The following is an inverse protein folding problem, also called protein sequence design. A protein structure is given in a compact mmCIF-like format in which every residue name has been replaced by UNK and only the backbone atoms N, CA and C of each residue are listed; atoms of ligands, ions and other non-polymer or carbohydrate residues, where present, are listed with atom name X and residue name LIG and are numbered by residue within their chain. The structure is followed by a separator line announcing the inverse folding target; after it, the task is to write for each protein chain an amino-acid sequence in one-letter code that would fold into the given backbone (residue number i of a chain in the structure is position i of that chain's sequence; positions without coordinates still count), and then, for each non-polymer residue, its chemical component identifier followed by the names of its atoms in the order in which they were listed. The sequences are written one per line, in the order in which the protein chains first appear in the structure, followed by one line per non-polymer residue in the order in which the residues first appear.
data_IF_049697457282
#
_entry.id   IF_049697457282
#
_cell.length_a   1.000
_cell.length_b   1.000
_cell.length_c   1.000
_cell.angle_alpha   90.00
_cell.angle_beta   90.00
_cell.angle_gamma   90.00
#
_symmetry.space_group_name_H-M   'P 1'
#
loop_
_entity.id
_entity.type
_entity.pdbx_description
1 polymer ?
#
# COMPACT_ATOMS: atom_id res chain seq x y z
N UNK A 1 -4.92 14.22 -79.01
CA UNK A 1 -5.60 15.07 -78.25
C UNK A 1 -6.37 14.03 -77.30
N UNK A 2 -7.29 13.80 -77.79
CA UNK A 2 -8.38 12.54 -76.70
C UNK A 2 -7.94 11.46 -75.82
N UNK A 3 -6.97 11.05 -75.91
CA UNK A 3 -6.14 10.48 -74.79
C UNK A 3 -5.45 11.39 -73.87
N UNK A 4 -4.97 12.70 -73.99
CA UNK A 4 -4.28 13.09 -73.16
C UNK A 4 -5.31 14.09 -72.22
N UNK A 5 -6.40 14.76 -72.66
CA UNK A 5 -7.04 15.23 -72.00
C UNK A 5 -8.28 14.62 -70.84
N UNK A 6 -8.68 12.82 -71.57
CA UNK A 6 -8.68 11.69 -69.96
C UNK A 6 -8.04 11.60 -69.18
N UNK A 7 -6.58 11.86 -69.42
CA UNK A 7 -5.35 11.46 -68.39
C UNK A 7 -5.50 12.64 -67.62
N UNK A 8 -5.59 14.07 -67.63
CA UNK A 8 -5.59 14.89 -66.92
C UNK A 8 -6.98 14.82 -66.05
N UNK A 9 -8.12 15.00 -66.80
CA UNK A 9 -9.31 14.87 -65.71
C UNK A 9 -9.16 13.61 -64.80
N UNK A 10 -8.57 12.36 -64.76
CA UNK A 10 -8.80 11.63 -64.04
C UNK A 10 -8.17 11.68 -62.97
N UNK A 11 -7.08 12.76 -62.91
CA UNK A 11 -5.85 12.75 -61.85
C UNK A 11 -6.54 14.02 -60.66
N UNK A 12 -7.62 15.10 -61.74
CA UNK A 12 -8.24 16.36 -61.07
C UNK A 12 -9.57 15.55 -59.74
N UNK A 13 -10.04 14.47 -60.77
CA UNK A 13 -11.21 13.78 -59.74
C UNK A 13 -10.71 12.98 -58.81
N UNK A 14 -9.90 12.48 -59.00
CA UNK A 14 -8.93 11.70 -57.75
C UNK A 14 -8.33 12.81 -56.29
N UNK A 15 -8.46 13.99 -56.60
CA UNK A 15 -8.48 14.86 -55.50
C UNK A 15 -8.72 15.40 -54.47
N UNK A 16 -10.15 15.02 -55.23
CA UNK A 16 -11.55 15.54 -54.63
C UNK A 16 -12.20 14.96 -53.18
N UNK A 17 -11.54 13.59 -52.75
CA UNK A 17 -11.88 12.93 -52.36
C UNK A 17 -11.17 12.89 -50.42
N UNK A 18 -10.46 13.50 -50.35
CA UNK A 18 -9.18 13.37 -49.16
C UNK A 18 -9.85 14.63 -48.48
N UNK A 19 -11.18 15.19 -47.98
CA UNK A 19 -11.43 16.14 -47.00
C UNK A 19 -12.52 15.58 -46.03
N UNK A 20 -12.53 14.32 -45.29
CA UNK A 20 -13.47 14.20 -44.31
C UNK A 20 -12.43 15.25 -43.06
N UNK A 21 -12.74 16.34 -42.93
CA UNK A 21 -12.82 16.37 -41.80
C UNK A 21 -13.71 16.12 -40.47
N UNK A 22 -12.86 15.14 -39.46
CA UNK A 22 -14.00 14.50 -38.53
C UNK A 22 -14.83 15.58 -37.90
N UNK A 23 -16.02 15.55 -37.98
CA UNK A 23 -16.69 16.34 -37.51
C UNK A 23 -16.69 16.53 -36.34
N UNK A 24 -16.61 17.94 -36.08
CA UNK A 24 -15.88 18.65 -34.73
C UNK A 24 -16.71 17.85 -33.81
N UNK A 25 -16.52 17.16 -32.80
CA UNK A 25 -17.25 16.92 -31.95
C UNK A 25 -17.70 17.53 -30.70
N UNK A 26 -19.29 17.66 -30.74
CA UNK A 26 -20.34 19.21 -30.27
C UNK A 26 -20.01 18.07 -29.10
N UNK A 27 -19.21 18.42 -27.89
CA UNK A 27 -19.62 18.43 -26.97
C UNK A 27 -19.79 19.80 -25.78
N UNK A 28 -21.60 20.17 -26.06
CA UNK A 28 -22.35 21.31 -25.35
C UNK A 28 -23.31 21.14 -24.21
N UNK A 29 -23.22 20.10 -24.18
CA UNK A 29 -24.21 19.61 -22.75
C UNK A 29 -23.68 19.31 -21.62
N UNK A 30 -25.02 20.16 -20.65
CA UNK A 30 -23.96 20.15 -18.97
C UNK A 30 -23.47 18.94 -18.57
N UNK A 31 -23.60 17.89 -18.68
CA UNK A 31 -23.40 16.14 -18.68
C UNK A 31 -22.55 16.02 -20.06
N UNK A 32 -22.25 16.23 -20.98
CA UNK A 32 -21.13 16.28 -21.93
C UNK A 32 -20.28 17.57 -22.25
N UNK A 33 -19.29 18.05 -21.81
CA UNK A 33 -18.49 18.76 -21.76
C UNK A 33 -17.21 18.19 -21.31
N UNK A 34 -15.93 19.15 -21.79
CA UNK A 34 -15.26 18.80 -21.29
C UNK A 34 -14.38 18.45 -19.47
N UNK A 35 -15.15 19.56 -18.15
CA UNK A 35 -14.94 19.40 -17.45
C UNK A 35 -15.74 18.28 -16.37
N UNK A 36 -17.13 18.14 -17.15
CA UNK A 36 -17.91 16.82 -16.34
C UNK A 36 -16.97 15.65 -16.85
N UNK A 37 -16.46 15.54 -17.87
CA UNK A 37 -16.49 14.07 -18.31
C UNK A 37 -14.91 13.81 -17.57
N UNK A 38 -14.03 14.97 -17.39
CA UNK A 38 -12.86 14.86 -16.47
C UNK A 38 -13.17 14.67 -15.29
N UNK A 39 -14.33 15.03 -14.62
CA UNK A 39 -14.64 14.96 -13.26
C UNK A 39 -15.22 13.71 -12.94
N UNK A 40 -16.29 13.19 -13.77
CA UNK A 40 -16.48 11.73 -14.03
C UNK A 40 -16.09 10.70 -13.86
N UNK A 41 -14.52 10.67 -14.35
CA UNK A 41 -13.23 10.44 -14.75
C UNK A 41 -12.29 10.14 -13.32
N UNK A 42 -12.33 11.03 -12.40
CA UNK A 42 -11.68 11.00 -11.78
C UNK A 42 -12.79 10.21 -10.32
N UNK A 43 -14.08 10.27 -10.85
CA UNK A 43 -14.80 9.75 -9.62
C UNK A 43 -15.00 7.87 -10.11
N UNK A 44 -14.07 7.69 -11.16
CA UNK A 44 -14.36 6.21 -11.37
C UNK A 44 -12.86 5.70 -11.00
N UNK A 45 -11.79 6.41 -11.28
CA UNK A 45 -10.47 6.51 -10.88
C UNK A 45 -10.41 6.21 -9.43
N UNK A 46 -11.49 6.77 -8.28
CA UNK A 46 -11.48 6.82 -6.74
C UNK A 46 -12.41 4.97 -6.73
N UNK A 47 -13.15 5.16 -7.60
CA UNK A 47 -13.91 3.59 -7.55
C UNK A 47 -13.03 2.38 -7.72
N UNK A 48 -11.94 2.85 -8.61
CA UNK A 48 -11.14 1.56 -9.18
C UNK A 48 -11.61 1.34 -10.34
N UNK A 49 -12.40 1.58 -11.20
CA UNK A 49 -13.24 1.59 -12.32
C UNK A 49 -11.88 2.44 -13.94
N UNK A 50 -10.95 1.51 -13.86
CA UNK A 50 -9.71 2.41 -14.42
C UNK A 50 -10.01 2.06 -16.17
N UNK A 51 -10.82 1.31 -16.94
CA UNK A 51 -11.24 1.21 -18.21
C UNK A 51 -12.37 2.38 -18.93
N UNK A 52 -13.77 2.63 -17.51
CA UNK A 52 -14.68 3.65 -18.18
C UNK A 52 -13.99 4.91 -17.60
N UNK A 53 -12.91 5.17 -16.85
CA UNK A 53 -12.59 6.11 -16.49
C UNK A 53 -11.67 6.70 -17.82
N UNK A 54 -10.58 5.85 -18.01
CA UNK A 54 -9.92 5.94 -19.39
C UNK A 54 -11.15 6.93 -20.54
N UNK A 55 -12.11 5.92 -20.74
CA UNK A 55 -13.02 6.66 -21.61
C UNK A 55 -13.67 7.79 -21.78
N UNK A 56 -13.65 8.35 -20.26
CA UNK A 56 -14.31 9.27 -19.60
C UNK A 56 -13.03 10.50 -19.59
N UNK A 57 -11.98 10.25 -19.82
CA UNK A 57 -10.84 11.25 -19.87
C UNK A 57 -10.67 11.00 -21.65
N UNK A 58 -11.04 10.15 -22.32
CA UNK A 58 -10.65 10.50 -23.77
C UNK A 58 -11.78 11.43 -24.44
N UNK A 59 -13.33 10.79 -24.03
CA UNK A 59 -14.38 11.80 -24.21
C UNK A 59 -13.90 13.37 -24.11
N UNK A 60 -13.56 13.77 -22.84
CA UNK A 60 -12.87 15.13 -22.51
C UNK A 60 -11.94 15.44 -23.66
N UNK A 61 -10.90 14.75 -24.09
CA UNK A 61 -9.89 15.43 -24.57
C UNK A 61 -10.61 15.28 -26.25
N UNK A 62 -11.89 14.55 -26.65
CA UNK A 62 -12.63 14.81 -28.07
C UNK A 62 -13.28 15.67 -27.96
N UNK A 63 -14.20 16.16 -26.39
CA UNK A 63 -14.71 17.53 -26.42
C UNK A 63 -14.10 18.71 -26.79
N UNK A 64 -12.68 18.92 -25.98
CA UNK A 64 -11.38 19.52 -25.81
C UNK A 64 -9.97 19.44 -26.51
N UNK A 65 -9.29 18.94 -28.07
CA UNK A 65 -8.19 18.62 -27.86
C UNK A 65 -7.04 19.30 -27.04
N UNK A 66 -7.31 20.44 -26.58
CA UNK A 66 -6.85 21.12 -26.15
C UNK A 66 -6.77 21.65 -24.62
N UNK A 67 -7.81 20.52 -23.93
CA UNK A 67 -8.00 20.74 -22.58
C UNK A 67 -6.83 20.02 -21.40
N UNK A 68 -6.09 20.46 -20.96
CA UNK A 68 -5.09 19.47 -19.98
C UNK A 68 -5.39 18.75 -19.15
N UNK A 69 -6.37 18.99 -17.97
CA UNK A 69 -6.97 17.80 -17.03
C UNK A 69 -7.43 16.51 -17.86
N UNK A 70 -8.58 16.61 -19.36
CA UNK A 70 -8.33 15.16 -19.72
C UNK A 70 -7.08 14.57 -19.97
N UNK A 71 -5.88 14.79 -20.12
CA UNK A 71 -5.02 14.62 -20.72
C UNK A 71 -3.88 13.90 -19.26
N UNK A 72 -3.96 15.21 -18.19
CA UNK A 72 -3.38 14.31 -17.01
C UNK A 72 -4.15 12.70 -16.12
N UNK A 73 -5.74 13.11 -16.46
CA UNK A 73 -6.37 11.90 -16.22
C UNK A 73 -6.36 10.53 -16.54
N UNK A 74 -5.65 11.11 -18.45
CA UNK A 74 -5.77 9.48 -19.03
C UNK A 74 -4.15 9.57 -18.90
N UNK A 75 -3.30 10.05 -18.50
CA UNK A 75 -2.08 9.49 -17.79
C UNK A 75 -2.12 8.96 -16.35
N UNK A 76 -2.75 9.55 -15.46
CA UNK A 76 -3.64 8.79 -14.26
C UNK A 76 -3.56 7.21 -14.96
N UNK A 77 -4.60 6.96 -15.49
CA UNK A 77 -5.29 5.33 -15.63
C UNK A 77 -4.25 4.67 -16.31
N UNK A 78 -3.41 5.11 -17.22
CA UNK A 78 -2.79 4.57 -18.36
C UNK A 78 -1.32 4.06 -16.97
N UNK A 79 -1.83 4.77 -16.67
CA UNK A 79 -0.10 4.78 -15.18
C UNK A 79 -0.84 3.38 -14.34
N UNK A 80 -2.02 2.98 -13.94
CA UNK A 80 -2.58 2.10 -12.90
C UNK A 80 -2.78 1.05 -14.00
N UNK A 81 -3.16 0.93 -15.48
CA UNK A 81 -2.79 -0.20 -16.33
C UNK A 81 -1.80 -0.76 -16.49
N UNK A 82 -0.60 0.63 -15.95
CA UNK A 82 0.64 0.37 -16.25
C UNK A 82 1.66 -1.16 -14.83
N UNK A 83 0.71 -0.47 -13.86
CA UNK A 83 1.37 -1.12 -12.82
C UNK A 83 0.09 -2.34 -12.46
N UNK A 84 -0.71 -2.86 -13.04
CA UNK A 84 -1.16 -4.09 -13.40
C UNK A 84 -1.25 -4.95 -14.22
N UNK A 85 0.25 -4.64 -15.04
CA UNK A 85 0.83 -5.78 -15.60
C UNK A 85 1.51 -6.73 -15.50
N UNK A 86 2.17 -7.41 -15.75
CA UNK A 86 2.81 -8.57 -14.93
C UNK A 86 4.12 -8.58 -15.99
N UNK A 87 4.06 -8.80 -17.42
CA UNK A 87 4.56 -8.83 -18.26
C UNK A 87 5.87 -7.33 -18.14
N UNK A 88 7.05 -7.13 -18.69
CA UNK A 88 7.61 -6.17 -18.45
C UNK A 88 7.72 -5.52 -19.77
N UNK A 89 7.63 -6.07 -21.02
CA UNK A 89 7.32 -5.40 -22.18
C UNK A 89 6.20 -4.99 -22.56
N UNK A 90 4.84 -5.38 -21.87
CA UNK A 90 3.53 -4.85 -22.06
C UNK A 90 3.92 -3.42 -21.12
N UNK A 91 4.19 -3.72 -19.73
CA UNK A 91 4.47 -2.62 -18.69
C UNK A 91 4.60 -1.40 -19.33
N UNK A 92 5.88 -1.68 -20.15
CA UNK A 92 6.92 -0.83 -20.41
C UNK A 92 6.44 0.29 -21.60
N UNK A 93 5.51 -0.84 -22.51
CA UNK A 93 4.61 0.15 -23.86
C UNK A 93 3.28 1.22 -22.71
N UNK A 94 2.78 0.86 -21.90
CA UNK A 94 1.82 1.52 -21.20
C UNK A 94 2.85 2.71 -20.26
N UNK A 95 3.52 2.61 -19.06
CA UNK A 95 4.46 3.60 -19.01
C UNK A 95 5.14 4.81 -20.14
N UNK A 96 4.98 4.00 -21.35
CA UNK A 96 5.64 5.77 -22.40
C UNK A 96 4.29 5.75 -22.98
N UNK A 97 3.09 5.30 -22.80
CA UNK A 97 1.87 6.07 -23.18
C UNK A 97 1.25 6.81 -21.79
N UNK A 98 1.49 6.56 -20.73
CA UNK A 98 1.18 7.77 -19.54
C UNK A 98 1.88 8.77 -19.94
N UNK A 99 3.08 8.53 -20.03
CA UNK A 99 3.95 9.61 -19.86
C UNK A 99 3.80 10.43 -21.34
N UNK A 100 3.90 10.17 -22.14
CA UNK A 100 3.40 10.88 -22.96
C UNK A 100 2.04 11.89 -23.08
N UNK A 101 1.22 10.92 -22.43
CA UNK A 101 -0.05 11.56 -22.13
C UNK A 101 0.31 12.93 -21.17
N UNK A 102 1.22 12.47 -19.80
CA UNK A 102 1.41 13.56 -18.92
C UNK A 102 2.26 14.76 -19.89
N UNK A 103 3.10 14.81 -20.56
CA UNK A 103 3.89 15.91 -21.79
C UNK A 103 2.71 16.54 -22.36
N UNK A 104 1.44 16.05 -22.97
CA UNK A 104 0.41 16.82 -23.34
C UNK A 104 -0.50 17.44 -22.20
N UNK A 105 -0.48 16.95 -21.43
CA UNK A 105 -1.14 17.48 -20.10
C UNK A 105 -0.13 19.04 -19.71
N UNK A 106 0.95 19.12 -19.37
CA UNK A 106 2.05 20.26 -18.97
C UNK A 106 1.58 21.48 -20.59
N UNK A 107 1.74 20.61 -21.98
CA UNK A 107 1.77 21.21 -23.20
C UNK A 107 0.53 22.29 -23.35
N UNK A 108 -0.62 21.68 -23.17
CA UNK A 108 -1.64 22.54 -22.65
C UNK A 108 -2.06 22.87 -21.49
N UNK A 109 -1.68 23.17 -20.65
CA UNK A 109 -1.76 23.79 -19.05
C UNK A 109 -1.53 25.13 -19.25
N UNK A 110 -3.12 25.93 -19.62
CA UNK A 110 -2.66 27.26 -19.89
C UNK A 110 -2.50 28.28 -18.64
N UNK A 111 -3.78 27.95 -17.87
CA UNK A 111 -3.60 28.92 -16.63
C UNK A 111 -3.33 28.39 -15.04
N UNK A 112 -3.04 28.87 -13.78
CA UNK A 112 -2.48 28.19 -12.64
C UNK A 112 -3.28 27.21 -12.24
N UNK A 113 -4.84 26.87 -12.14
CA UNK A 113 -5.90 25.96 -12.02
C UNK A 113 -5.18 24.91 -12.77
N UNK A 114 -5.32 24.85 -14.05
CA UNK A 114 -5.30 23.90 -14.97
C UNK A 114 -3.00 23.32 -14.71
N UNK A 115 -2.30 24.23 -14.42
CA UNK A 115 -1.01 23.85 -14.04
C UNK A 115 -1.17 23.02 -12.76
N UNK A 116 -2.05 23.69 -11.85
CA UNK A 116 -2.28 23.24 -10.46
C UNK A 116 -2.61 21.29 -10.49
N UNK A 117 -3.90 21.01 -11.79
CA UNK A 117 -4.37 19.74 -11.44
C UNK A 117 -3.54 18.70 -11.94
N UNK A 118 -2.40 19.98 -13.70
CA UNK A 118 -1.31 18.75 -13.76
C UNK A 118 -0.27 17.99 -12.48
N UNK A 119 -0.27 19.11 -12.02
CA UNK A 119 1.00 18.44 -10.68
C UNK A 119 0.92 18.14 -9.74
N UNK A 120 -0.66 18.10 -9.51
CA UNK A 120 -1.16 17.37 -8.28
C UNK A 120 -1.42 15.54 -8.97
N UNK A 121 -1.71 15.55 -10.40
CA UNK A 121 -1.96 14.15 -11.27
C UNK A 121 -0.92 13.83 -11.52
N UNK A 122 0.39 14.12 -11.65
CA UNK A 122 2.11 14.20 -11.85
C UNK A 122 2.13 13.36 -10.43
N UNK A 123 2.16 13.53 -9.47
CA UNK A 123 2.43 12.86 -8.24
C UNK A 123 1.52 11.74 -8.31
N UNK A 124 0.45 11.33 -8.78
CA UNK A 124 -0.63 10.36 -8.83
C UNK A 124 0.22 9.33 -9.57
N UNK A 125 0.48 10.17 -11.00
CA UNK A 125 0.53 9.32 -12.17
C UNK A 125 2.12 8.77 -11.91
N UNK A 126 3.31 9.35 -11.47
CA UNK A 126 4.59 8.74 -10.97
C UNK A 126 4.60 7.82 -9.78
N UNK A 127 3.47 7.90 -8.62
CA UNK A 127 3.49 7.10 -7.33
C UNK A 127 2.31 5.71 -8.05
N UNK A 128 2.05 5.88 -9.43
CA UNK A 128 1.53 4.60 -9.64
C UNK A 128 2.79 4.13 -10.61
N UNK A 129 3.14 4.72 -11.06
CA UNK A 129 4.22 3.91 -12.42
C UNK A 129 5.37 3.25 -11.65
N UNK A 130 5.64 3.76 -10.56
CA UNK A 130 6.75 3.37 -9.85
C UNK A 130 8.27 3.24 -10.68
N UNK A 131 7.94 3.44 -11.72
CA UNK A 131 9.66 3.82 -12.53
C UNK A 131 10.73 4.15 -11.73
N UNK A 132 11.86 4.40 -12.64
CA UNK A 132 13.36 5.20 -11.62
C UNK A 132 13.04 6.19 -11.29
N UNK A 133 13.76 6.72 -9.87
CA UNK A 133 13.63 8.58 -9.65
C UNK A 133 12.15 8.78 -9.29
N UNK A 134 11.29 7.91 -9.64
CA UNK A 134 9.60 8.43 -9.40
C UNK A 134 9.29 8.93 -8.12
N UNK A 135 9.81 8.87 -7.08
CA UNK A 135 9.24 9.29 -5.84
C UNK A 135 10.44 10.86 -5.51
N UNK A 136 11.01 11.15 -6.24
CA UNK A 136 11.98 12.66 -6.43
C UNK A 136 10.92 13.38 -7.79
N UNK A 137 10.76 12.48 -8.51
CA UNK A 137 9.58 13.19 -9.57
C UNK A 137 8.54 13.59 -9.10
N UNK A 138 7.80 12.93 -7.78
CA UNK A 138 6.71 13.12 -7.00
C UNK A 138 7.46 14.83 -6.80
N UNK A 139 8.17 14.79 -6.06
CA UNK A 139 8.47 15.65 -5.06
C UNK A 139 8.73 17.08 -6.22
N UNK A 140 9.57 16.70 -6.82
CA UNK A 140 9.56 17.99 -7.92
C UNK A 140 7.83 18.18 -8.51
N UNK A 141 6.89 17.64 -8.86
CA UNK A 141 5.83 17.67 -9.00
C UNK A 141 5.09 18.76 -7.62
N UNK A 142 5.17 18.25 -6.69
CA UNK A 142 4.98 19.06 -5.51
C UNK A 142 5.25 20.31 -5.23
N UNK A 143 6.66 20.54 -5.38
CA UNK A 143 7.43 21.65 -5.09
C UNK A 143 6.84 22.37 -6.44
N UNK A 144 6.62 22.11 -7.46
CA UNK A 144 5.93 22.99 -8.66
C UNK A 144 4.66 23.08 -8.43
N UNK A 145 3.63 22.59 -7.94
CA UNK A 145 2.78 22.88 -7.25
C UNK A 145 2.80 23.78 -5.83
N UNK A 146 3.49 23.75 -4.88
CA UNK A 146 3.63 24.59 -4.10
C UNK A 146 3.87 26.12 -4.21
N UNK A 147 4.69 25.85 -5.32
CA UNK A 147 5.01 27.86 -5.91
C UNK A 147 4.20 28.44 -6.45
N UNK A 148 2.71 28.38 -6.55
CA UNK A 148 1.69 28.28 -7.62
C UNK A 148 0.38 28.64 -6.84
N UNK A 149 0.30 27.71 -5.42
CA UNK A 149 -0.78 27.43 -4.53
C UNK A 149 -1.32 28.95 -4.45
N UNK A 150 -1.04 29.21 -4.11
CA UNK A 150 -1.68 31.09 -3.57
C UNK A 150 -2.31 31.65 -4.85
N UNK A 151 -1.59 31.51 -6.12
CA UNK A 151 -2.22 31.88 -7.01
C UNK A 151 -3.98 30.86 -7.84
N UNK A 152 -3.66 29.51 -7.43
CA UNK A 152 -5.08 28.83 -7.78
C UNK A 152 -6.26 29.16 -7.05
N UNK A 153 -7.35 29.54 -8.35
CA UNK A 153 -8.72 29.21 -7.86
C UNK A 153 -9.16 27.98 -7.39
N UNK A 154 -9.34 27.39 -6.59
CA UNK A 154 -9.94 26.23 -5.58
C UNK A 154 -11.27 25.59 -6.44
N UNK A 155 -12.11 26.54 -6.21
CA UNK A 155 -13.62 27.25 -6.62
C UNK A 155 -13.63 26.64 -8.26
N UNK A 156 -12.74 26.86 -9.20
CA UNK A 156 -12.54 26.45 -10.23
C UNK A 156 -12.04 24.98 -10.83
N UNK A 157 -11.65 24.35 -9.57
CA UNK A 157 -11.06 23.43 -10.12
C UNK A 157 -12.25 22.01 -9.67
N UNK A 158 -12.44 21.50 -11.31
CA UNK A 158 -13.53 20.13 -11.09
C UNK A 158 -13.63 19.38 -10.28
N UNK A 159 -12.46 18.80 -9.85
CA UNK A 159 -11.82 17.60 -8.80
C UNK A 159 -11.23 17.56 -7.76
N UNK A 160 -10.43 18.17 -7.11
CA UNK A 160 -9.42 18.74 -6.68
C UNK A 160 -9.68 19.19 -5.54
N UNK A 161 -10.34 20.93 -5.72
CA UNK A 161 -11.15 21.16 -4.85
C UNK A 161 -10.60 22.11 -3.48
N UNK A 162 -8.97 22.17 -3.50
CA UNK A 162 -8.47 22.56 -2.38
C UNK A 162 -7.01 22.33 -2.03
N UNK A 163 -6.33 22.83 -1.29
CA UNK A 163 -4.39 22.85 -1.15
C UNK A 163 -3.89 21.33 -0.48
N UNK A 164 -5.26 20.83 0.10
CA UNK A 164 -5.25 19.71 1.49
C UNK A 164 -5.46 18.09 -0.01
N UNK A 165 -5.75 18.23 -1.52
CA UNK A 165 -5.39 17.36 -2.14
C UNK A 165 -4.08 17.30 -2.26
N UNK A 166 -2.78 18.54 -2.63
CA UNK A 166 -1.61 18.04 -2.95
C UNK A 166 -1.00 17.61 -1.56
N UNK A 167 -1.19 18.02 -0.43
CA UNK A 167 -0.66 17.67 0.63
C UNK A 167 -0.88 15.58 1.47
N UNK A 168 -2.63 15.49 0.43
CA UNK A 168 -2.81 13.96 0.55
C UNK A 168 -2.10 12.66 -0.18
N UNK A 169 -2.24 13.48 -1.59
CA UNK A 169 -1.23 12.76 -2.49
C UNK A 169 -0.04 12.55 -2.69
N UNK A 170 0.96 13.21 -2.11
CA UNK A 170 2.02 13.60 -1.74
C UNK A 170 2.36 12.51 -0.20
N UNK A 171 1.78 12.42 0.90
CA UNK A 171 1.48 11.47 1.64
C UNK A 171 0.76 10.45 1.15
N UNK A 172 0.21 9.77 0.22
CA UNK A 172 0.45 8.72 -0.51
C UNK A 172 1.64 8.45 -0.93
N UNK A 173 2.36 9.37 -1.91
CA UNK A 173 3.63 8.76 -2.29
C UNK A 173 4.13 8.61 -1.40
N UNK A 174 4.45 9.86 -0.43
CA UNK A 174 5.60 8.64 0.56
C UNK A 174 5.40 7.80 1.44
N UNK A 175 4.06 7.02 1.70
CA UNK A 175 4.00 5.90 1.69
C UNK A 175 4.39 4.90 1.41
N UNK A 176 4.28 5.09 0.07
CA UNK A 176 4.71 3.91 -1.21
C UNK A 176 6.03 3.63 -1.23
N UNK A 177 6.58 4.85 -1.10
CA UNK A 177 8.07 5.37 -1.51
C UNK A 177 8.78 4.83 0.39
N UNK A 178 8.05 4.18 1.32
CA UNK A 178 8.57 3.93 2.97
C UNK A 178 8.99 4.74 3.31
N UNK A 179 8.75 6.43 3.16
CA UNK A 179 9.37 7.35 3.74
C UNK A 179 8.25 7.77 4.84
N UNK A 180 7.46 6.94 5.89
CA UNK A 180 6.66 6.54 6.79
C UNK A 180 6.57 8.17 7.42
N UNK A 181 7.62 8.61 8.03
CA UNK A 181 7.57 9.72 8.82
C UNK A 181 7.22 10.62 7.69
N UNK A 182 7.70 11.17 6.93
CA UNK A 182 7.02 12.38 6.18
C UNK A 182 5.81 11.98 5.25
N UNK A 183 5.33 10.44 5.04
CA UNK A 183 4.07 10.65 4.87
C UNK A 183 2.87 11.02 5.89
N UNK A 184 3.19 10.62 7.40
CA UNK A 184 2.39 10.83 8.41
C UNK A 184 2.83 12.23 8.73
N UNK A 185 3.79 13.25 8.72
CA UNK A 185 3.69 14.71 8.45
C UNK A 185 2.63 14.96 7.05
N UNK A 186 2.51 14.46 6.06
CA UNK A 186 1.55 15.46 5.13
C UNK A 186 0.00 15.26 5.43
N UNK A 187 -0.04 13.55 6.02
CA UNK A 187 -1.36 13.44 6.26
C UNK A 187 -1.40 14.43 7.46
N UNK A 188 -0.92 14.67 8.48
CA UNK A 188 -1.21 15.35 9.31
C UNK A 188 -1.66 17.10 8.65
N UNK A 189 -0.71 17.49 7.96
CA UNK A 189 -0.98 18.95 7.12
C UNK A 189 -2.27 19.15 7.15
N UNK A 190 -2.80 17.91 6.38
CA UNK A 190 -4.18 17.64 5.56
C UNK A 190 -4.86 18.01 7.00
N UNK A 191 -4.90 17.40 7.63
CA UNK A 191 -5.79 17.49 8.66
C UNK A 191 -5.23 19.01 9.56
N UNK A 192 -4.31 19.37 9.65
CA UNK A 192 -4.20 21.06 10.22
C UNK A 192 -5.02 22.21 9.78
N UNK A 193 -4.98 21.42 8.32
CA UNK A 193 -6.42 23.36 7.50
C UNK A 193 -7.66 22.95 7.95
N UNK A 194 -8.05 24.30 7.92
CA UNK A 194 -8.91 24.79 8.67
C UNK A 194 -10.54 24.49 7.84
N UNK A 195 -10.16 24.60 6.72
CA UNK A 195 -11.43 23.93 5.75
C UNK A 195 -11.69 22.54 5.94
N UNK A 196 -12.85 22.14 6.46
CA UNK A 196 -13.29 20.67 6.38
C UNK A 196 -13.32 20.32 4.91
N UNK A 197 -12.70 19.62 4.23
CA UNK A 197 -12.52 19.01 2.08
C UNK A 197 -12.80 17.69 2.65
N UNK A 198 -13.11 17.04 1.44
CA UNK A 198 -13.38 15.51 1.10
C UNK A 198 -12.09 15.06 1.36
N UNK A 199 -10.95 15.17 1.31
CA UNK A 199 -9.27 14.79 1.45
C UNK A 199 -9.07 14.84 3.71
N UNK A 200 -10.17 15.14 3.94
CA UNK A 200 -9.53 14.87 5.47
C UNK A 200 -10.14 13.78 6.38
N UNK A 201 -10.94 13.15 6.04
CA UNK A 201 -11.72 11.72 6.08
C UNK A 201 -10.41 10.52 5.78
N UNK A 202 -10.20 10.64 4.51
CA UNK A 202 -9.05 9.97 3.94
C UNK A 202 -7.18 9.94 4.32
N UNK A 203 -7.23 11.67 4.74
CA UNK A 203 -5.87 11.49 5.45
C UNK A 203 -5.84 11.15 6.83
N UNK A 204 -6.93 11.40 7.52
CA UNK A 204 -6.75 10.73 9.13
C UNK A 204 -6.61 9.33 8.84
N UNK A 205 -7.37 8.53 8.68
CA UNK A 205 -6.80 7.23 7.85
C UNK A 205 -5.78 6.78 7.87
N UNK A 206 -4.90 7.67 6.69
CA UNK A 206 -3.57 7.00 6.32
C UNK A 206 -2.88 7.81 7.40
N UNK A 207 -2.74 8.67 8.31
CA UNK A 207 -2.37 9.27 9.44
C UNK A 207 -2.27 8.69 10.56
N UNK A 208 -3.64 7.71 10.70
CA UNK A 208 -3.55 6.69 12.18
C UNK A 208 -2.51 5.12 11.41
N UNK A 209 -3.09 5.13 10.18
CA UNK A 209 -2.00 3.47 9.83
C UNK A 209 -0.32 4.23 9.98
N UNK A 210 0.08 5.52 9.35
CA UNK A 210 1.14 6.02 9.51
C UNK A 210 2.30 6.03 10.70
N UNK A 211 0.95 6.93 11.52
CA UNK A 211 1.58 7.28 13.12
C UNK A 211 1.93 5.43 13.81
N UNK A 212 0.78 4.84 13.53
CA UNK A 212 1.27 3.45 14.13
C UNK A 212 2.18 3.17 13.57
N UNK A 213 3.07 3.03 12.79
CA UNK A 213 3.90 2.40 11.86
C UNK A 213 4.82 2.94 12.24
N UNK A 214 5.06 4.59 12.55
CA UNK A 214 6.47 5.58 12.66
C UNK A 214 6.50 5.22 14.27
N UNK A 215 5.31 4.53 15.20
CA UNK A 215 5.87 4.20 16.81
C UNK A 215 6.38 3.05 16.89
N UNK A 216 5.80 2.18 16.14
CA UNK A 216 6.79 0.85 15.90
C UNK A 216 7.75 0.43 15.77
N UNK A 217 8.10 1.71 14.72
CA UNK A 217 9.82 1.80 14.62
C UNK A 217 10.71 2.40 15.19
N UNK A 218 9.81 3.27 16.10
CA UNK A 218 10.39 3.92 16.64
C UNK A 218 12.10 3.07 17.58
N UNK A 219 13.03 4.11 17.40
CA UNK A 219 14.34 3.25 18.20
C UNK A 219 14.91 2.27 17.73
N UNK A 220 14.12 1.38 16.68
CA UNK A 220 14.57 0.12 16.12
C UNK A 220 15.06 0.47 14.34
N UNK A 221 16.34 -0.11 13.74
CA UNK A 221 16.20 0.21 12.31
C UNK A 221 15.70 -1.56 11.83
N UNK A 222 14.50 -1.29 10.71
CA UNK A 222 14.03 -2.20 10.09
C UNK A 222 14.40 -2.32 8.71
N UNK A 223 14.60 -3.31 8.68
CA UNK A 223 15.02 -3.94 6.63
C UNK A 223 14.15 -3.52 6.11
N UNK A 224 14.06 -3.82 4.89
CA UNK A 224 13.34 -3.21 3.83
C UNK A 224 12.22 -4.24 3.31
N UNK A 225 12.08 -5.78 4.14
CA UNK A 225 11.29 -6.46 4.39
C UNK A 225 10.21 -5.81 5.37
N UNK A 226 10.90 -6.18 6.48
CA UNK A 226 10.28 -5.39 7.53
C UNK A 226 9.46 -3.72 7.25
N UNK A 227 9.51 -3.10 6.78
CA UNK A 227 9.04 -1.67 6.19
C UNK A 227 8.01 -2.10 4.67
N UNK A 228 8.23 -3.20 4.08
CA UNK A 228 7.29 -3.57 3.34
C UNK A 228 6.61 -4.60 4.39
N UNK A 229 6.59 -5.55 5.27
CA UNK A 229 5.47 -6.03 6.07
C UNK A 229 4.35 -4.80 7.35
N UNK A 230 5.20 -3.68 6.95
CA UNK A 230 4.96 -2.72 8.07
C UNK A 230 3.57 -2.06 7.41
N UNK A 231 3.21 -1.71 6.32
CA UNK A 231 2.19 -1.12 5.22
C UNK A 231 0.80 -1.96 5.14
N UNK A 232 1.01 -3.80 5.20
CA UNK A 232 -0.03 -4.58 4.87
C UNK A 232 -0.98 -4.23 5.98
N UNK A 233 -2.23 -4.37 5.49
CA UNK A 233 -3.65 -4.50 6.39
C UNK A 233 -3.70 -6.18 6.84
N UNK A 234 -2.94 -6.75 6.41
CA UNK A 234 -3.26 -8.23 6.96
C UNK A 234 -1.78 -9.26 6.84
N UNK A 235 -1.03 -9.53 8.01
CA UNK A 235 0.07 -10.03 8.47
C UNK A 235 -0.01 -11.55 8.15
N UNK A 236 0.48 -12.18 7.38
CA UNK A 236 0.36 -13.79 6.93
C UNK A 236 1.43 -14.19 7.59
N UNK A 237 1.24 -15.89 8.21
CA UNK A 237 2.45 -16.48 9.04
C UNK A 237 3.81 -16.34 8.34
N UNK A 238 3.71 -16.48 6.71
CA UNK A 238 4.98 -16.50 6.55
C UNK A 238 5.76 -14.91 6.64
N UNK A 239 4.65 -13.43 6.64
CA UNK A 239 5.61 -12.38 7.07
C UNK A 239 6.27 -12.26 8.31
N UNK A 240 5.43 -12.92 9.05
CA UNK A 240 5.67 -12.65 11.08
C UNK A 240 6.81 -13.77 11.36
N UNK A 241 6.65 -14.69 10.67
CA UNK A 241 8.09 -15.75 10.47
C UNK A 241 9.56 -14.63 9.82
N UNK A 242 9.59 -14.34 8.51
CA UNK A 242 10.30 -12.91 8.08
C UNK A 242 10.58 -11.82 9.29
N UNK A 243 9.49 -11.80 10.05
CA UNK A 243 10.05 -10.45 11.14
C UNK A 243 10.91 -10.75 12.02
N UNK A 244 10.32 -12.25 12.74
CA UNK A 244 11.14 -12.86 14.01
C UNK A 244 12.33 -12.80 13.70
N UNK A 245 12.55 -14.04 12.33
CA UNK A 245 14.52 -14.29 12.03
C UNK A 245 15.30 -12.52 11.58
N UNK A 246 14.20 -12.04 10.50
CA UNK A 246 15.35 -10.80 10.09
C UNK A 246 15.30 -9.72 10.99
N UNK A 247 14.39 -9.15 11.57
CA UNK A 247 14.03 -7.75 12.48
C UNK A 247 14.55 -8.42 14.16
N UNK A 248 14.16 -9.25 14.70
CA UNK A 248 14.07 -9.61 15.88
C UNK A 248 15.42 -10.57 16.04
N UNK A 249 16.15 -11.33 14.88
CA UNK A 249 17.31 -11.93 15.14
C UNK A 249 17.08 -13.29 16.10
N UNK A 250 15.94 -13.90 16.07
CA UNK A 250 15.83 -15.02 16.70
C UNK A 250 15.97 -15.93 17.17
N UNK A 251 16.98 -16.64 15.69
CA UNK A 251 18.10 -17.54 15.58
C UNK A 251 19.13 -17.12 16.46
N UNK A 252 19.58 -16.29 16.45
CA UNK A 252 20.75 -15.53 16.73
C UNK A 252 20.66 -15.80 18.67
N UNK A 253 19.42 -15.19 19.02
CA UNK A 253 19.61 -14.84 20.23
C UNK A 253 19.33 -16.37 21.10
N UNK A 254 18.23 -17.55 20.02
CA UNK A 254 17.85 -18.69 20.91
C UNK A 254 19.44 -19.73 20.92
N UNK A 255 20.31 -19.58 19.94
CA UNK A 255 21.97 -20.17 19.42
C UNK A 255 22.49 -19.35 20.79
N UNK A 256 22.51 -18.24 21.12
CA UNK A 256 23.38 -17.73 22.14
C UNK A 256 23.14 -18.48 23.80
N UNK A 257 21.92 -18.92 23.37
CA UNK A 257 21.28 -19.86 24.79
C UNK A 257 22.00 -20.88 25.29
N UNK A 258 22.27 -21.93 23.80
CA UNK A 258 22.56 -22.88 23.75
C UNK A 258 23.96 -23.06 24.30
N UNK A 259 24.67 -23.89 25.07
CA UNK A 259 26.33 -24.20 25.44
C UNK A 259 27.04 -24.83 24.65
N UNK A 260 26.53 -25.66 24.08
CA UNK A 260 26.87 -26.09 23.04
C UNK A 260 26.48 -26.17 21.30
N UNK A 261 27.82 -25.44 20.97
CA UNK A 261 27.75 -25.46 19.31
C UNK A 261 27.39 -27.09 18.41
N UNK A 262 27.49 -27.67 19.00
CA UNK A 262 27.59 -29.02 18.41
C UNK A 262 26.05 -29.35 18.59
N UNK A 263 25.37 -29.28 19.58
CA UNK A 263 24.00 -29.54 19.72
C UNK A 263 23.25 -28.49 18.70
N UNK A 264 23.34 -27.37 18.70
CA UNK A 264 22.88 -26.11 17.83
C UNK A 264 23.19 -27.09 16.07
N UNK A 265 23.97 -27.24 15.84
CA UNK A 265 24.22 -27.90 14.53
C UNK A 265 23.42 -29.28 14.08
N UNK A 266 23.53 -29.68 14.63
CA UNK A 266 22.32 -31.11 14.55
C UNK A 266 20.76 -30.83 14.89
N UNK A 267 19.88 -29.37 15.44
CA UNK A 267 19.02 -29.09 15.49
C UNK A 267 18.46 -28.90 14.03
N UNK A 268 17.71 -29.85 13.33
CA UNK A 268 16.55 -29.18 12.05
C UNK A 268 15.30 -29.30 12.20
N UNK A 269 14.12 -28.73 11.48
CA UNK A 269 12.97 -28.83 11.66
C UNK A 269 12.84 -30.49 11.69
N UNK A 270 11.99 -30.53 12.58
CA UNK A 270 11.59 -32.25 12.53
C UNK A 270 10.34 -32.69 10.93
N UNK A 271 10.50 -32.12 10.30
CA UNK A 271 9.30 -31.73 8.72
C UNK A 271 9.44 -30.52 8.37
N UNK A 272 9.65 -30.81 7.03
CA UNK A 272 9.16 -29.44 6.39
C UNK A 272 8.21 -29.45 5.31
N UNK A 273 7.04 -28.59 5.86
CA UNK A 273 5.44 -29.33 4.81
C UNK A 273 6.04 -28.30 3.48
N UNK A 274 5.13 -29.06 1.94
CA UNK A 274 5.56 -29.34 1.24
C UNK A 274 4.85 -27.40 0.71
N UNK A 275 4.30 -27.67 0.96
CA UNK A 275 3.64 -25.72 0.98
C UNK A 275 4.74 -24.62 1.39
N UNK A 276 5.36 -25.07 1.30
CA UNK A 276 6.60 -24.11 1.62
C UNK A 276 7.71 -24.31 0.83
N UNK A 277 7.85 -25.19 -0.19
CA UNK A 277 9.29 -25.36 -0.91
C UNK A 277 9.33 -24.11 -2.03
N UNK A 278 8.54 -23.24 -2.45
CA UNK A 278 8.95 -22.57 -3.36
C UNK A 278 8.11 -21.20 -2.89
N UNK A 279 8.13 -20.78 -1.53
CA UNK A 279 7.68 -19.79 -0.82
C UNK A 279 8.94 -18.77 -0.46
N UNK A 280 8.98 -17.36 -1.17
CA UNK A 280 10.12 -16.85 -0.44
C UNK A 280 10.26 -16.60 0.43
N UNK A 281 9.45 -17.32 1.72
CA UNK A 281 9.99 -16.75 2.93
C UNK A 281 10.47 -18.11 3.52
N UNK A 282 11.03 -18.58 2.50
CA UNK A 282 10.78 -20.21 3.14
C UNK A 282 12.41 -20.47 3.86
N UNK A 283 13.31 -20.05 3.78
CA UNK A 283 14.57 -20.32 5.14
C UNK A 283 14.20 -19.73 6.27
N UNK A 284 13.22 -18.67 6.32
CA UNK A 284 13.01 -17.86 7.66
C UNK A 284 11.67 -19.09 8.06
N UNK A 285 10.91 -19.68 7.52
CA UNK A 285 9.83 -20.71 7.77
C UNK A 285 10.50 -21.85 8.48
N UNK A 286 11.57 -22.34 8.03
CA UNK A 286 12.94 -23.69 8.22
C UNK A 286 13.34 -23.08 9.50
N UNK A 287 13.82 -21.62 9.59
CA UNK A 287 14.32 -21.09 11.17
C UNK A 287 13.36 -21.48 12.10
N UNK A 288 11.67 -20.82 11.61
CA UNK A 288 10.82 -20.84 12.90
C UNK A 288 10.54 -22.39 13.22
N UNK A 289 10.51 -23.27 12.00
CA UNK A 289 10.41 -24.54 12.50
C UNK A 289 11.38 -25.40 13.65
N UNK A 290 12.65 -24.95 12.93
CA UNK A 290 13.85 -25.43 13.19
C UNK A 290 13.88 -25.34 15.32
N UNK A 291 13.51 -24.12 15.34
CA UNK A 291 13.26 -23.63 17.03
C UNK A 291 11.93 -24.18 17.37
N UNK A 292 10.90 -24.88 16.94
CA UNK A 292 9.68 -25.17 17.69
C UNK A 292 8.22 -24.10 18.39
N UNK A 293 8.55 -22.61 17.03
CA UNK A 293 7.69 -21.59 18.17
C UNK A 293 6.16 -22.35 17.80
N UNK A 294 5.89 -22.13 18.62
CA UNK A 294 4.27 -22.37 18.69
C UNK A 294 3.49 -21.27 17.91
N UNK A 295 2.72 -22.00 17.83
CA UNK A 295 1.88 -20.87 16.74
C UNK A 295 1.74 -21.04 15.04
N UNK A 296 3.11 -20.98 15.01
CA UNK A 296 3.73 -21.35 13.61
C UNK A 296 4.20 -22.30 13.06
N UNK A 297 3.65 -23.48 14.12
CA UNK A 297 3.94 -24.94 13.74
C UNK A 297 2.86 -25.11 12.46
N UNK A 298 3.17 -26.27 11.73
CA UNK A 298 2.36 -27.38 10.48
C UNK A 298 1.11 -27.37 11.54
N UNK A 299 -0.22 -27.39 10.78
CA UNK A 299 -1.47 -27.53 10.88
C UNK A 299 -1.92 -28.68 10.15
N UNK A 300 -2.39 -29.24 10.66
CA UNK A 300 -2.94 -31.00 9.84
C UNK A 300 -4.59 -30.37 8.81
N UNK A 301 -3.94 -30.55 7.78
CA UNK A 301 -5.02 -29.97 6.79
C UNK A 301 -5.98 -31.39 6.54
N UNK A 302 -7.15 -31.39 6.51
CA UNK A 302 -7.84 -32.33 6.14
C UNK A 302 -8.28 -32.97 4.52
N UNK A 303 -8.18 -31.95 3.80
CA UNK A 303 -8.21 -32.00 2.54
C UNK A 303 -7.03 -32.56 1.76
N UNK A 304 -6.35 -31.92 2.14
CA UNK A 304 -4.85 -32.52 1.82
C UNK A 304 -4.32 -33.88 2.56
N UNK A 305 -4.75 -34.22 3.15
CA UNK A 305 -4.28 -35.01 4.42
C UNK A 305 -3.02 -34.92 5.20
N UNK A 306 -2.49 -33.90 5.04
CA UNK A 306 -0.97 -33.44 5.18
C UNK A 306 -0.91 -32.65 6.16
N UNK A 307 0.33 -31.94 6.95
CA UNK A 307 0.65 -31.13 7.85
C UNK A 307 1.11 -29.67 6.50
N UNK A 308 0.32 -28.82 6.62
CA UNK A 308 0.92 -27.76 6.12
C UNK A 308 0.95 -26.29 6.90
N UNK A 309 2.24 -25.91 6.38
CA UNK A 309 2.25 -24.43 6.93
C UNK A 309 1.84 -23.19 6.83
N UNK A 310 1.00 -22.92 5.42
CA UNK A 310 -0.47 -22.16 5.36
C UNK A 310 0.67 -21.22 5.59
N UNK A 311 1.71 -20.42 4.02
CA UNK A 311 2.28 -19.22 4.45
C UNK A 311 1.81 -17.96 4.23
N UNK A 312 1.01 -18.11 3.26
CA UNK A 312 0.08 -16.88 3.28
C UNK A 312 -1.33 -16.54 3.77
N UNK A 313 -1.38 -17.57 5.13
CA UNK A 313 -2.45 -17.28 5.97
C UNK A 313 -2.54 -16.05 6.59
N UNK A 314 -3.16 -14.97 6.90
CA UNK A 314 -3.44 -14.29 7.85
C UNK A 314 -3.50 -14.48 9.00
N UNK A 315 -3.17 -13.75 10.23
CA UNK A 315 -2.87 -14.11 11.62
C UNK A 315 -3.97 -13.34 12.26
N UNK A 316 -4.50 -13.90 13.07
CA UNK A 316 -5.65 -13.64 13.87
C UNK A 316 -5.10 -12.72 15.19
N UNK A 317 -5.32 -11.95 15.27
CA UNK A 317 -4.62 -11.49 16.80
C UNK A 317 -4.86 -12.31 17.93
N UNK A 318 -5.36 -13.88 17.66
CA UNK A 318 -5.84 -14.90 19.19
C UNK A 318 -4.56 -15.27 18.62
N UNK A 319 -4.19 -16.17 17.68
CA UNK A 319 -2.63 -16.74 17.38
C UNK A 319 -1.61 -15.65 17.39
N UNK A 320 -1.93 -14.48 17.08
CA UNK A 320 -0.60 -13.77 17.57
C UNK A 320 -0.63 -13.56 18.78
N UNK A 321 -1.11 -13.60 19.77
CA UNK A 321 -1.02 -13.64 21.25
C UNK A 321 -0.08 -14.74 21.53
N UNK A 322 -0.26 -16.11 20.97
CA UNK A 322 -0.13 -17.51 21.50
C UNK A 322 1.26 -17.69 21.18
N UNK A 323 1.67 -16.99 19.77
CA UNK A 323 3.14 -16.90 19.16
C UNK A 323 3.96 -16.16 20.08
N UNK A 324 3.55 -14.81 20.19
CA UNK A 324 4.56 -13.94 21.45
C UNK A 324 4.78 -14.20 22.47
N UNK A 325 3.60 -15.14 23.35
CA UNK A 325 3.49 -15.47 24.54
C UNK A 325 4.76 -16.62 24.36
N UNK A 326 4.78 -17.78 23.07
CA UNK A 326 5.86 -18.41 23.32
C UNK A 326 7.30 -18.19 22.86
N UNK A 327 7.23 -17.17 21.59
CA UNK A 327 8.57 -16.50 22.14
C UNK A 327 9.22 -15.55 23.12
N UNK A 328 7.91 -15.01 24.16
CA UNK A 328 8.69 -14.54 25.42
C UNK A 328 9.35 -15.19 26.44
N UNK A 329 8.30 -16.96 26.23
CA UNK A 329 8.93 -18.23 27.35
C UNK A 329 10.39 -18.43 27.07
N UNK A 330 10.85 -18.54 25.56
CA UNK A 330 11.31 -19.08 25.21
C UNK A 330 12.67 -17.76 25.33
N UNK A 331 12.04 -16.70 25.16
CA UNK A 331 13.57 -15.56 25.22
C UNK A 331 13.48 -14.88 26.83
N UNK A 332 12.73 -15.35 27.47
CA UNK A 332 13.44 -15.09 29.22
C UNK A 332 13.40 -16.23 29.95
N UNK A 333 13.37 -17.66 29.39
CA UNK A 333 13.07 -18.71 30.16
C UNK A 333 11.97 -19.15 31.11
N UNK A 334 11.16 -18.14 31.43
CA UNK A 334 10.03 -17.79 32.16
C UNK A 334 9.12 -19.24 31.83
N UNK A 335 9.14 -20.69 31.99
CA UNK A 335 7.85 -21.18 31.84
C UNK A 335 6.66 -20.87 32.92
N UNK A 336 6.38 -20.32 33.78
CA UNK A 336 5.51 -19.74 34.30
C UNK A 336 4.30 -18.87 33.26
N UNK A 337 4.77 -18.45 32.33
CA UNK A 337 4.13 -17.41 31.51
C UNK A 337 2.57 -18.03 31.32
N UNK A 338 2.74 -18.68 30.52
CA UNK A 338 1.20 -19.67 29.56
C UNK A 338 0.29 -20.00 31.22
N UNK A 339 0.94 -20.31 32.36
CA UNK A 339 -0.40 -20.34 33.61
C UNK A 339 -0.69 -19.77 34.37
N UNK A 340 -0.01 -18.42 34.43
CA UNK A 340 0.23 -16.61 34.96
C UNK A 340 -0.93 -16.70 35.70
N UNK A 341 -2.21 -16.74 34.85
CA UNK A 341 -3.20 -15.99 35.08
C UNK A 341 -3.93 -16.98 35.72
N UNK A 342 -4.17 -18.60 35.42
CA UNK A 342 -4.94 -19.56 35.79
C UNK A 342 -6.03 -19.03 37.04
N UNK A 343 -7.07 -19.72 37.10
CA UNK A 343 -8.12 -19.41 37.85
C UNK A 343 -8.48 -17.79 37.72
N UNK A 344 -8.08 -16.63 37.22
CA UNK A 344 -9.00 -15.53 37.28
C UNK A 344 -10.41 -15.81 36.62
N UNK A 345 -11.01 -15.21 37.88
CA UNK A 345 -12.52 -15.48 36.96
C UNK A 345 -13.66 -14.20 36.60
N UNK A 346 -12.15 -13.41 36.24
CA UNK A 346 -13.21 -12.37 35.85
C UNK A 346 -11.74 -11.78 34.22
N UNK A 347 -12.26 -11.40 33.53
CA UNK A 347 -11.01 -11.00 32.15
C UNK A 347 -11.27 -9.18 31.93
N UNK A 348 -10.04 -8.23 32.06
CA UNK A 348 -10.19 -7.25 32.00
C UNK A 348 -10.99 -7.18 30.19
N UNK A 349 -11.02 -7.91 29.58
CA UNK A 349 -11.01 -7.57 27.82
C UNK A 349 -12.49 -8.14 28.28
N UNK A 350 -13.43 -7.02 27.64
CA UNK A 350 -14.91 -8.17 27.33
C UNK A 350 -15.13 -8.72 26.63
N UNK A 351 -14.24 -8.81 25.16
CA UNK A 351 -14.37 -10.18 24.12
C UNK A 351 -13.59 -11.12 24.22
N UNK A 352 -13.15 -11.57 25.95
CA UNK A 352 -11.73 -12.03 25.41
C UNK A 352 -12.64 -13.10 27.08
N UNK A 353 -13.23 -14.29 26.56
CA UNK A 353 -13.67 -15.31 27.97
C UNK A 353 -11.92 -15.31 28.89
N UNK A 354 -12.24 -15.26 30.32
CA UNK A 354 -11.05 -16.48 31.28
C UNK A 354 -10.81 -17.66 30.81
N UNK A 355 -11.49 -18.04 29.93
CA UNK A 355 -11.54 -19.96 29.78
C UNK A 355 -11.53 -20.14 28.79
N UNK A 356 -11.10 -19.19 27.83
CA UNK A 356 -10.53 -18.93 26.40
C UNK A 356 -9.06 -20.01 26.26
N UNK A 357 -8.90 -20.42 25.60
CA UNK A 357 -7.39 -21.17 24.95
C UNK A 357 -6.55 -19.98 25.36
N UNK A 358 -6.47 -19.58 24.88
CA UNK A 358 -5.64 -18.05 24.67
C UNK A 358 -5.60 -17.03 25.48
N UNK A 359 -6.73 -16.96 26.20
CA UNK A 359 -7.03 -15.71 27.41
C UNK A 359 -5.13 -15.51 28.38
N UNK A 360 -4.53 -16.50 29.09
CA UNK A 360 -3.25 -16.23 29.54
C UNK A 360 -2.37 -15.47 28.46
N UNK A 361 -2.14 -15.90 26.84
CA UNK A 361 -1.52 -15.44 25.70
C UNK A 361 -1.96 -13.86 26.03
N UNK A 362 -2.99 -13.38 25.75
CA UNK A 362 -3.93 -12.33 25.67
C UNK A 362 -3.51 -11.33 26.86
N UNK A 363 -3.19 -12.04 28.00
CA UNK A 363 -2.85 -11.20 29.28
C UNK A 363 -1.61 -10.87 29.30
N UNK A 364 -0.91 -11.79 28.91
CA UNK A 364 0.57 -11.42 29.19
C UNK A 364 1.34 -10.78 27.85
N UNK A 365 0.85 -10.75 26.56
CA UNK A 365 1.31 -9.67 25.43
C UNK A 365 0.84 -8.18 25.58
N UNK A 366 -0.56 -8.53 26.18
CA UNK A 366 -1.03 -7.05 26.65
C UNK A 366 -0.61 -5.99 27.81
N UNK A 367 0.10 -7.13 28.94
CA UNK A 367 0.22 -6.43 30.21
C UNK A 367 1.88 -6.19 29.79
N UNK A 368 2.23 -6.32 28.63
CA UNK A 368 3.64 -6.44 28.68
C UNK A 368 3.99 -5.11 27.46
N UNK A 369 3.03 -4.45 26.86
CA UNK A 369 2.64 -3.89 25.89
C UNK A 369 3.24 -4.65 24.26
N UNK A 370 3.13 -5.60 24.13
CA UNK A 370 3.29 -6.34 23.13
C UNK A 370 2.30 -6.50 21.77
N UNK A 371 1.23 -5.93 22.47
CA UNK A 371 -0.43 -6.33 21.91
C UNK A 371 -1.20 -5.08 22.61
N UNK A 372 -1.84 -4.36 21.66
CA UNK A 372 -2.79 -3.35 22.02
C UNK A 372 -4.17 -3.62 22.34
N UNK A 373 -5.22 -3.30 23.06
CA UNK A 373 -6.67 -3.14 22.93
C UNK A 373 -6.92 -1.95 22.41
N UNK A 374 -8.45 -2.22 21.98
CA UNK A 374 -9.04 -0.48 21.43
C UNK A 374 -9.30 0.30 22.34
N UNK A 375 -9.65 1.58 22.39
CA UNK A 375 -9.97 2.38 23.47
C UNK A 375 -11.61 1.52 24.54
N UNK A 376 -12.33 1.29 23.55
CA UNK A 376 -13.50 -0.21 24.22
C UNK A 376 -12.94 -0.99 25.49
N UNK A 377 -11.64 -1.13 25.40
CA UNK A 377 -11.13 -2.49 25.83
C UNK A 377 -10.60 -3.60 25.50
N UNK A 378 -11.42 -3.54 23.83
CA UNK A 378 -11.73 -4.98 23.40
C UNK A 378 -10.36 -5.05 23.08
N UNK A 379 -10.19 -6.55 23.05
CA UNK A 379 -8.67 -7.27 22.21
C UNK A 379 -8.83 -7.97 20.92
N UNK A 380 -10.03 -7.57 20.26
CA UNK A 380 -10.81 -8.06 18.77
C UNK A 380 -9.80 -9.55 18.59
N UNK A 381 -10.21 -10.89 19.28
CA UNK A 381 -9.30 -11.88 19.07
C UNK A 381 -9.43 -12.38 17.36
N UNK A 382 -10.41 -12.19 16.78
CA UNK A 382 -10.65 -12.07 15.47
C UNK A 382 -10.82 -11.86 14.35
N UNK A 383 -10.11 -10.68 14.86
CA UNK A 383 -9.33 -9.17 13.74
C UNK A 383 -7.94 -10.52 13.25
N UNK A 384 -7.56 -9.80 12.03
CA UNK A 384 -6.19 -10.21 11.44
C UNK A 384 -5.24 -8.99 12.21
N UNK A 385 -3.83 -9.32 12.57
CA UNK A 385 -2.95 -8.61 12.39
C UNK A 385 -2.70 -7.33 11.46
N UNK A 386 -2.80 -6.36 11.57
CA UNK A 386 -1.49 -5.56 10.74
C UNK A 386 0.06 -5.60 10.60
N UNK A 387 0.83 -5.20 9.85
CA UNK A 387 1.74 -4.65 9.67
C UNK A 387 2.39 -3.98 10.79
N UNK A 388 1.95 -3.00 11.52
CA UNK A 388 2.12 -1.90 12.16
C UNK A 388 2.53 -2.67 13.39
N UNK A 389 1.51 -3.33 13.81
CA UNK A 389 1.03 -4.29 15.33
C UNK A 389 1.83 -5.12 15.31
N UNK A 390 2.72 -5.78 14.40
CA UNK A 390 3.35 -7.06 14.12
C UNK A 390 5.12 -6.41 14.44
N UNK A 391 5.43 -5.13 13.74
CA UNK A 391 6.13 -4.41 14.06
C UNK A 391 6.85 -4.17 15.51
N UNK A 392 5.68 -3.30 16.13
CA UNK A 392 5.53 -3.08 16.94
C UNK A 392 5.86 -4.13 18.17
N UNK A 393 5.28 -5.40 18.25
CA UNK A 393 5.38 -6.41 18.86
C UNK A 393 7.06 -6.75 19.03
N UNK A 394 7.76 -6.49 17.37
CA UNK A 394 9.25 -7.09 17.54
C UNK A 394 9.80 -6.07 18.24
N UNK A 395 9.45 -4.31 17.93
CA UNK A 395 10.27 -3.54 19.04
C UNK A 395 10.31 -3.94 20.51
N UNK A 396 8.95 -4.35 20.53
CA UNK A 396 9.11 -4.26 22.24
C UNK A 396 9.40 -5.99 23.03
N UNK A 397 9.88 -6.58 22.24
CA UNK A 397 10.57 -7.80 22.27
C UNK A 397 12.10 -7.32 22.31
N UNK A 398 12.30 -6.59 21.45
CA UNK A 398 14.21 -6.02 21.39
C UNK A 398 14.21 -5.30 22.26
N UNK A 399 13.49 -4.26 23.13
CA UNK A 399 13.70 -3.83 23.90
C UNK A 399 13.66 -4.89 25.47
N UNK A 400 13.08 -5.66 25.32
CA UNK A 400 12.82 -6.16 26.60
C UNK A 400 14.37 -7.66 26.50
N UNK A 401 14.69 -7.37 25.64
CA UNK A 401 16.17 -8.49 25.40
C UNK A 401 17.25 -7.37 25.67
N UNK A 402 17.59 -6.15 25.82
CA UNK A 402 18.22 -5.23 25.95
C UNK A 402 18.42 -5.08 27.75
N UNK A 403 17.64 -5.55 28.52
CA UNK A 403 17.45 -5.30 29.55
C UNK A 403 17.66 -6.24 30.34
N UNK A 404 18.04 -7.76 29.82
CA UNK A 404 18.71 -8.39 30.14
C UNK A 404 19.74 -9.18 29.35
#
# INVERSE_FOLDING_TARGET
MRRKLLLVLSVVVAFMFVSCSKPKTVCNSPTDNPEHNYFTGMELVEKGDINNANMKFERSIQCDPKYSPGYAGKSLTLAMIANSKTDMGEKQVWVDRSLESLKKAKKYAKNKDQKYIYYVTGIRTYTELRVEDWLDKAKDFYDDAKSIEKDVNFNKLPYYQGPEALEYFMGVAYLKGEEFQKARDSFANVLNMSRQSKWHAPANEMWKKTDKIVRAMAGITVGDVGKKIAVKDEVSRADFAALLVDELRIEKIMEGRIPVKSQIAKMKPEFIPADILNHPFRPEIETILKWNIRGLSPIYDETTKAYLFFPNRPLKRKEFALILEDVLVKLTGDESLPRKYFGQENSPYPDVSPTAPWFNAVMNVVTRGLMETELSGEFRPDDNVDGAEALLAIRVLRQTLNVY
#
